data_IF_289941687160
#
_entry.id   IF_289941687160
#
_cell.length_a   1.000
_cell.length_b   1.000
_cell.length_c   1.000
_cell.angle_alpha   90.00
_cell.angle_beta   90.00
_cell.angle_gamma   90.00
#
_symmetry.space_group_name_H-M   'P 1'
#
loop_
_entity.id
_entity.type
_entity.pdbx_description
1 polymer ?
#
# COMPACT_ATOMS: atom_id res chain seq x y z
N UNK A 1 22.16 0.34 -7.18
CA UNK A 1 22.55 -0.44 -8.24
C UNK A 1 23.96 -0.53 -8.59
N UNK A 2 24.12 -0.12 -10.15
CA UNK A 2 25.59 -0.04 -11.06
C UNK A 2 26.44 0.80 -10.43
N UNK A 3 26.63 1.67 -9.31
CA UNK A 3 27.76 2.63 -9.28
C UNK A 3 28.23 1.62 -7.70
N UNK A 4 27.52 0.85 -7.21
CA UNK A 4 28.20 -0.33 -6.28
C UNK A 4 28.97 -1.59 -6.91
N UNK A 5 28.18 -1.79 -8.07
CA UNK A 5 29.34 -2.76 -9.40
C UNK A 5 30.41 -2.06 -10.17
N UNK A 6 30.37 -0.99 -9.91
CA UNK A 6 31.83 -0.07 -10.85
C UNK A 6 31.69 0.64 -11.47
N UNK A 7 30.50 0.41 -12.00
CA UNK A 7 29.91 1.49 -12.96
C UNK A 7 30.49 3.37 -13.31
N UNK A 8 31.52 3.68 -13.27
CA UNK A 8 31.91 5.11 -13.47
C UNK A 8 33.10 5.58 -12.62
N UNK A 9 33.73 4.21 -11.66
CA UNK A 9 34.73 4.71 -11.09
C UNK A 9 36.07 4.30 -11.86
N UNK A 10 36.57 4.96 -11.87
CA UNK A 10 38.17 5.14 -12.89
C UNK A 10 39.41 4.96 -12.33
N UNK A 11 39.22 4.57 -10.73
CA UNK A 11 39.94 3.80 -10.47
C UNK A 11 39.90 2.05 -10.51
N UNK A 12 38.65 1.27 -11.07
CA UNK A 12 38.74 0.13 -11.70
C UNK A 12 39.97 -0.26 -12.44
N UNK A 13 40.57 -1.07 -11.98
CA UNK A 13 41.48 -1.63 -12.28
C UNK A 13 41.57 -2.56 -13.41
N UNK A 14 41.49 -2.10 -14.46
CA UNK A 14 41.49 -3.07 -15.69
C UNK A 14 42.07 -4.12 -15.95
N UNK A 15 43.47 -4.15 -14.83
CA UNK A 15 43.83 -5.41 -14.82
C UNK A 15 43.55 -6.46 -14.32
N UNK A 16 42.17 -6.27 -13.14
CA UNK A 16 41.63 -7.26 -13.33
C UNK A 16 40.42 -8.20 -14.38
N UNK A 17 39.77 -7.15 -15.33
CA UNK A 17 39.43 -7.92 -16.95
C UNK A 17 38.28 -8.13 -16.29
N UNK A 18 36.92 -7.46 -14.98
CA UNK A 18 35.86 -8.13 -15.17
C UNK A 18 34.85 -6.52 -15.06
N UNK A 19 34.45 -6.13 -15.99
CA UNK A 19 33.64 -5.15 -16.27
C UNK A 19 32.23 -5.54 -15.15
N UNK A 20 31.85 -4.14 -14.77
CA UNK A 20 30.81 -4.44 -14.52
C UNK A 20 29.19 -5.85 -14.63
N UNK A 21 29.27 -5.81 -15.79
CA UNK A 21 27.89 -6.64 -16.61
C UNK A 21 28.52 -8.37 -15.99
N UNK A 22 29.77 -8.38 -16.06
CA UNK A 22 30.89 -10.03 -15.28
C UNK A 22 30.41 -10.52 -14.09
N UNK A 23 30.01 -9.11 -13.42
CA UNK A 23 30.28 -9.39 -11.97
C UNK A 23 28.58 -9.59 -12.02
N UNK A 24 27.77 -8.47 -12.47
CA UNK A 24 26.47 -8.51 -12.50
C UNK A 24 25.80 -10.22 -13.14
N UNK A 25 26.55 -10.91 -13.76
CA UNK A 25 25.97 -11.98 -14.23
C UNK A 25 26.49 -13.37 -13.53
N UNK A 26 27.66 -13.16 -12.50
CA UNK A 26 27.90 -14.08 -11.72
C UNK A 26 26.80 -14.24 -10.30
N UNK A 27 26.75 -12.42 -10.00
CA UNK A 27 25.34 -12.46 -9.18
C UNK A 27 24.13 -12.60 -9.36
N UNK A 28 23.41 -12.72 -10.76
CA UNK A 28 22.27 -13.03 -11.20
C UNK A 28 22.40 -15.08 -10.76
N UNK A 29 23.25 -15.59 -11.32
CA UNK A 29 23.98 -16.83 -11.27
C UNK A 29 23.81 -17.38 -10.06
N UNK A 30 24.23 -16.83 -8.79
CA UNK A 30 24.24 -17.26 -7.20
C UNK A 30 22.72 -16.89 -6.63
N UNK A 31 22.58 -15.63 -6.88
CA UNK A 31 21.04 -15.38 -6.80
C UNK A 31 19.89 -16.95 -7.46
N UNK A 32 20.23 -16.96 -8.53
CA UNK A 32 19.01 -17.89 -8.77
C UNK A 32 19.21 -19.34 -8.23
N UNK A 33 20.75 -20.22 -8.11
CA UNK A 33 21.04 -21.14 -7.26
C UNK A 33 20.27 -20.80 -5.67
N UNK A 34 20.53 -19.95 -4.75
CA UNK A 34 20.10 -19.78 -3.91
C UNK A 34 18.41 -19.64 -3.79
N UNK A 35 17.75 -19.12 -4.72
CA UNK A 35 16.27 -19.08 -4.82
C UNK A 35 15.64 -20.52 -4.94
N UNK A 36 16.47 -21.69 -5.72
CA UNK A 36 16.15 -22.55 -6.28
C UNK A 36 16.11 -23.85 -5.14
N UNK A 37 17.63 -23.04 -4.06
CA UNK A 37 17.43 -24.34 -2.92
C UNK A 37 16.98 -23.52 -2.34
N UNK A 38 16.42 -22.55 -1.99
CA UNK A 38 15.09 -22.10 -1.04
C UNK A 38 16.23 -21.55 0.20
N UNK A 39 17.43 -20.92 0.31
CA UNK A 39 18.10 -20.93 0.84
C UNK A 39 18.86 -19.45 0.95
N UNK A 40 18.80 -18.44 2.06
CA UNK A 40 19.46 -17.40 2.38
C UNK A 40 20.88 -17.28 2.20
N UNK A 41 21.76 -18.30 2.61
CA UNK A 41 23.16 -18.23 2.64
C UNK A 41 23.58 -19.63 2.03
N UNK A 42 24.67 -19.61 1.85
CA UNK A 42 25.42 -20.56 1.37
C UNK A 42 26.71 -20.65 1.45
N UNK A 43 27.04 -22.08 2.19
CA UNK A 43 28.88 -22.39 2.72
C UNK A 43 29.40 -21.34 1.59
N UNK A 44 30.97 -20.93 2.44
CA UNK A 44 31.90 -20.28 1.54
C UNK A 44 32.60 -21.26 0.57
N UNK A 45 32.48 -22.48 0.97
CA UNK A 45 32.79 -24.05 -0.02
C UNK A 45 32.05 -23.41 -1.09
N UNK A 46 30.51 -23.81 -1.11
CA UNK A 46 29.69 -23.88 -1.83
C UNK A 46 29.68 -22.76 -2.76
N UNK A 47 29.84 -21.25 -2.12
CA UNK A 47 29.70 -20.28 -2.77
C UNK A 47 30.86 -20.24 -3.81
N UNK A 48 32.28 -20.78 -3.58
CA UNK A 48 32.99 -20.92 -5.10
C UNK A 48 32.86 -21.19 -5.35
N UNK A 49 32.67 -23.17 -5.54
CA UNK A 49 32.58 -23.85 -6.05
C UNK A 49 31.21 -23.14 -7.80
N UNK A 50 30.07 -22.75 -6.67
CA UNK A 50 28.69 -22.09 -8.10
C UNK A 50 29.68 -20.90 -8.57
N UNK A 51 30.51 -20.00 -8.09
CA UNK A 51 31.30 -18.71 -8.95
C UNK A 51 32.20 -19.86 -9.94
N UNK A 52 32.99 -20.66 -9.56
CA UNK A 52 33.99 -21.61 -10.40
C UNK A 52 33.07 -21.73 -11.60
N UNK A 53 32.14 -23.09 -11.59
CA UNK A 53 31.11 -23.94 -12.33
C UNK A 53 30.94 -22.96 -13.46
N UNK A 54 30.49 -21.49 -12.44
CA UNK A 54 29.92 -19.86 -13.52
C UNK A 54 30.82 -19.37 -14.68
N UNK A 55 32.03 -19.87 -13.92
CA UNK A 55 33.11 -18.79 -14.88
C UNK A 55 33.56 -19.65 -15.84
N UNK A 56 33.28 -21.09 -15.34
CA UNK A 56 33.89 -22.48 -16.35
C UNK A 56 33.33 -22.18 -17.33
N UNK A 57 31.67 -22.34 -17.15
CA UNK A 57 30.59 -22.59 -18.22
C UNK A 57 30.70 -21.14 -19.18
N UNK A 58 30.87 -19.90 -18.58
CA UNK A 58 31.22 -18.63 -19.59
C UNK A 58 32.80 -18.68 -20.38
N UNK A 59 33.42 -19.61 -19.88
CA UNK A 59 35.10 -19.58 -20.72
C UNK A 59 36.00 -18.23 -19.96
N UNK A 60 35.86 -17.69 -18.49
CA UNK A 60 36.58 -16.65 -18.03
C UNK A 60 37.71 -17.60 -17.03
N UNK A 61 38.73 -16.57 -17.26
CA UNK A 61 40.03 -17.07 -16.70
C UNK A 61 40.42 -16.79 -14.90
N UNK A 62 39.31 -16.12 -14.82
CA UNK A 62 38.97 -15.27 -13.25
C UNK A 62 39.37 -16.20 -12.29
N UNK A 63 39.76 -16.27 -11.17
CA UNK A 63 40.17 -16.82 -9.84
C UNK A 63 38.68 -16.66 -9.24
N UNK A 64 37.55 -17.78 -8.62
CA UNK A 64 36.10 -17.67 -8.19
C UNK A 64 36.27 -16.96 -6.58
N UNK A 65 37.75 -17.31 -6.11
CA UNK A 65 38.26 -16.89 -4.59
C UNK A 65 38.33 -15.05 -4.65
N UNK A 66 39.33 -14.82 -5.44
CA UNK A 66 39.38 -13.64 -5.91
C UNK A 66 37.88 -12.75 -6.28
N UNK A 67 36.92 -13.12 -6.84
CA UNK A 67 35.95 -12.31 -6.93
C UNK A 67 35.30 -12.23 -5.62
N UNK A 68 35.20 -13.37 -5.29
CA UNK A 68 34.39 -13.68 -3.71
C UNK A 68 34.92 -12.63 -2.61
N UNK A 69 35.97 -12.55 -2.66
CA UNK A 69 36.74 -11.29 -1.95
C UNK A 69 35.96 -10.03 -2.37
N UNK A 70 36.32 -9.85 -3.81
CA UNK A 70 36.00 -8.13 -4.37
C UNK A 70 34.54 -8.04 -4.19
N UNK A 71 33.73 -9.14 -4.54
CA UNK A 71 31.96 -8.63 -3.80
C UNK A 71 31.93 -8.22 -2.20
N UNK A 72 33.13 -9.14 -1.75
CA UNK A 72 32.62 -8.92 -0.19
C UNK A 72 33.22 -7.70 0.48
N UNK A 73 33.94 -7.16 -0.14
CA UNK A 73 34.89 -5.93 -0.57
C UNK A 73 34.07 -4.42 -0.60
N UNK A 74 33.23 -4.72 -1.77
CA UNK A 74 32.21 -3.89 -2.08
C UNK A 74 30.86 -4.01 -1.21
N UNK A 75 31.00 -4.88 -0.51
CA UNK A 75 29.89 -4.99 0.34
C UNK A 75 28.24 -5.65 -0.11
N UNK A 76 28.45 -6.26 -1.64
CA UNK A 76 27.37 -6.81 -2.49
C UNK A 76 26.92 -8.07 -1.31
N UNK A 77 28.14 -8.54 -0.86
CA UNK A 77 27.67 -10.26 -0.14
C UNK A 77 28.67 -9.92 0.78
N UNK A 78 28.02 -10.72 1.92
CA UNK A 78 28.38 -10.67 3.63
C UNK A 78 29.56 -11.98 3.87
N UNK A 79 30.05 -12.26 4.72
CA UNK A 79 30.52 -13.42 4.71
C UNK A 79 30.24 -13.33 6.47
N UNK A 80 29.54 -14.66 7.10
CA UNK A 80 29.36 -14.72 8.67
C UNK A 80 30.02 -15.96 9.17
N UNK A 81 30.40 -16.46 9.73
CA UNK A 81 30.63 -17.83 10.01
C UNK A 81 30.71 -19.03 8.99
N UNK A 82 31.27 -18.80 8.36
CA UNK A 82 31.75 -19.29 7.31
C UNK A 82 30.49 -19.44 6.02
N UNK A 83 29.48 -18.81 6.23
CA UNK A 83 28.11 -18.31 5.34
C UNK A 83 28.58 -17.41 4.47
N UNK A 84 28.60 -17.33 3.35
CA UNK A 84 28.36 -16.14 1.98
C UNK A 84 26.50 -16.24 1.91
N UNK A 85 26.21 -14.92 2.00
CA UNK A 85 25.21 -14.38 1.38
C UNK A 85 24.69 -13.06 0.88
N UNK A 86 23.59 -12.63 0.51
CA UNK A 86 23.83 -11.48 0.02
C UNK A 86 23.71 -10.06 1.24
N UNK A 87 24.48 -9.03 0.89
CA UNK A 87 24.47 -8.16 1.81
C UNK A 87 23.10 -7.44 2.42
N UNK A 88 22.08 -7.53 1.86
CA UNK A 88 20.86 -7.18 1.55
C UNK A 88 19.92 -8.18 0.99
N UNK A 89 18.92 -8.62 1.18
CA UNK A 89 17.98 -9.29 1.16
C UNK A 89 17.51 -8.48 -0.31
N UNK A 90 17.19 -7.34 -0.54
CA UNK A 90 16.82 -6.72 -1.57
C UNK A 90 17.93 -6.80 -2.94
N UNK A 91 18.93 -7.49 -2.43
CA UNK A 91 19.70 -7.50 -3.42
C UNK A 91 19.68 -9.08 -4.29
N UNK A 92 19.53 -9.98 -3.24
CA UNK A 92 19.10 -10.76 -3.68
C UNK A 92 18.00 -11.24 -4.52
N UNK A 93 16.89 -10.35 -4.21
CA UNK A 93 15.59 -10.53 -5.09
C UNK A 93 15.84 -9.30 -6.27
N UNK A 94 16.44 -8.72 -6.37
CA UNK A 94 16.75 -8.02 -7.90
C UNK A 94 18.01 -8.83 -8.67
N UNK A 95 18.75 -9.80 -8.04
CA UNK A 95 19.75 -10.38 -8.75
C UNK A 95 18.80 -11.61 -9.88
N UNK A 96 17.83 -12.33 -8.46
CA UNK A 96 17.03 -13.14 -8.85
C UNK A 96 15.90 -12.81 -9.91
N UNK A 97 15.63 -11.61 -9.79
CA UNK A 97 14.61 -11.39 -10.94
C UNK A 97 15.62 -10.69 -12.20
N UNK A 98 16.20 -10.14 -12.30
CA UNK A 98 17.54 -10.05 -13.69
C UNK A 98 17.53 -11.33 -14.19
N UNK A 99 18.03 -12.22 -13.19
CA UNK A 99 18.03 -13.98 -13.69
C UNK A 99 16.70 -14.17 -14.84
N UNK A 100 15.12 -14.18 -14.04
CA UNK A 100 14.80 -14.60 -14.26
C UNK A 100 13.71 -13.72 -15.75
N UNK A 101 14.26 -12.75 -15.95
CA UNK A 101 14.23 -11.99 -17.60
C UNK A 101 14.98 -12.93 -18.73
N UNK A 102 15.98 -13.44 -18.80
CA UNK A 102 16.95 -14.22 -19.11
C UNK A 102 16.50 -15.58 -19.03
N UNK A 103 15.86 -16.03 -18.13
CA UNK A 103 15.76 -17.49 -17.77
C UNK A 103 14.28 -17.89 -17.76
N UNK A 104 13.29 -18.44 -18.45
CA UNK A 104 12.27 -18.18 -18.24
C UNK A 104 11.51 -19.57 -17.29
N UNK A 105 12.51 -20.17 -17.12
CA UNK A 105 12.46 -21.88 -16.23
C UNK A 105 12.25 -21.44 -14.84
N UNK A 106 13.38 -20.34 -14.71
CA UNK A 106 13.32 -19.97 -13.30
C UNK A 106 12.40 -18.77 -13.19
N UNK A 107 11.60 -18.05 -13.92
CA UNK A 107 10.44 -17.01 -13.57
C UNK A 107 9.33 -18.43 -13.36
N UNK A 108 9.15 -19.30 -14.39
CA UNK A 108 7.66 -20.18 -14.05
C UNK A 108 7.69 -20.79 -12.72
N UNK A 109 9.45 -21.22 -12.04
CA UNK A 109 9.53 -21.61 -10.75
C UNK A 109 8.68 -20.70 -9.27
N UNK A 110 9.50 -19.06 -10.16
CA UNK A 110 8.98 -18.39 -9.08
C UNK A 110 7.34 -18.42 -9.03
N UNK A 111 6.62 -18.11 -10.63
CA UNK A 111 5.35 -18.14 -10.41
C UNK A 111 4.48 -19.22 -10.10
N UNK A 112 5.46 -20.40 -9.57
CA UNK A 112 4.38 -21.50 -8.44
C UNK A 112 4.26 -21.07 -7.11
N UNK A 113 4.88 -20.13 -6.69
CA UNK A 113 4.68 -19.69 -5.42
C UNK A 113 4.94 -18.31 -5.04
N UNK A 114 3.55 -17.20 -6.07
CA UNK A 114 4.05 -16.09 -6.46
C UNK A 114 3.90 -15.20 -4.86
N UNK A 115 3.32 -15.79 -3.84
CA UNK A 115 3.44 -14.97 -2.49
C UNK A 115 4.48 -15.26 -2.07
N UNK A 116 5.61 -16.50 -2.23
CA UNK A 116 6.63 -16.31 -1.21
C UNK A 116 7.59 -15.26 -2.09
N UNK A 117 7.68 -15.97 -3.52
CA UNK A 117 8.51 -15.24 -4.50
C UNK A 117 8.11 -13.75 -4.83
N UNK A 118 7.54 -12.88 -3.75
CA UNK A 118 6.63 -11.45 -4.33
C UNK A 118 7.57 -10.64 -4.58
N UNK A 119 8.19 -10.41 -3.33
CA UNK A 119 9.74 -9.36 -3.88
C UNK A 119 10.39 -9.67 -5.26
N UNK A 120 10.90 -10.86 -5.62
CA UNK A 120 11.21 -11.18 -7.09
C UNK A 120 10.63 -10.79 -7.89
N UNK A 121 9.38 -11.83 -8.07
CA UNK A 121 8.32 -10.94 -9.04
C UNK A 121 7.76 -9.59 -9.53
N UNK A 122 7.84 -8.54 -8.23
CA UNK A 122 7.85 -7.43 -8.22
C UNK A 122 9.34 -6.40 -9.01
N UNK A 123 10.51 -6.93 -8.54
CA UNK A 123 11.53 -6.47 -8.99
C UNK A 123 11.34 -6.82 -10.61
N UNK A 124 11.27 -8.02 -10.98
CA UNK A 124 11.19 -8.40 -12.50
C UNK A 124 9.93 -8.02 -13.02
N UNK A 125 8.45 -7.50 -12.24
CA UNK A 125 8.04 -6.33 -13.66
C UNK A 125 8.59 -5.13 -13.44
N UNK A 126 9.21 -5.05 -12.66
CA UNK A 126 9.88 -3.35 -12.78
C UNK A 126 10.87 -3.35 -13.87
N UNK A 127 11.47 -4.20 -14.11
CA UNK A 127 12.33 -4.61 -15.34
C UNK A 127 12.18 -5.14 -16.91
N UNK A 128 11.07 -6.12 -16.85
CA UNK A 128 10.59 -6.21 -17.85
C UNK A 128 8.96 -5.48 -17.83
N UNK A 129 9.07 -4.30 -18.02
CA UNK A 129 7.69 -3.78 -18.09
C UNK A 129 6.36 -3.33 -19.04
N UNK A 130 6.53 -4.83 -19.68
CA UNK A 130 5.87 -5.11 -21.57
C UNK A 130 5.80 -6.67 -20.97
N UNK A 131 5.41 -7.12 -19.95
CA UNK A 131 5.33 -8.48 -19.79
C UNK A 131 3.85 -8.56 -19.72
N UNK A 132 3.14 -8.63 -20.93
CA UNK A 132 1.68 -8.88 -20.85
C UNK A 132 1.37 -10.67 -20.10
N UNK A 133 2.13 -11.42 -19.96
CA UNK A 133 1.71 -13.00 -19.67
C UNK A 133 1.95 -12.97 -18.40
N UNK A 134 2.87 -12.07 -17.49
CA UNK A 134 3.30 -11.65 -16.13
C UNK A 134 1.99 -11.46 -15.46
N UNK A 135 1.40 -10.26 -16.12
CA UNK A 135 0.15 -9.48 -15.59
C UNK A 135 -0.86 -10.56 -15.66
N UNK A 136 -1.04 -11.43 -16.66
CA UNK A 136 -2.82 -12.57 -17.10
C UNK A 136 -2.34 -13.24 -16.17
N UNK A 137 -1.28 -13.80 -15.53
CA UNK A 137 -0.53 -14.90 -14.52
C UNK A 137 -0.81 -14.61 -13.29
N UNK A 138 -0.73 -13.54 -12.71
CA UNK A 138 -0.45 -12.35 -11.58
C UNK A 138 -1.97 -12.15 -11.23
N UNK A 139 -3.01 -11.81 -12.28
CA UNK A 139 -4.76 -11.70 -11.65
C UNK A 139 -4.98 -12.48 -12.15
N UNK A 140 -4.50 -14.00 -12.59
CA UNK A 140 -5.34 -14.98 -12.09
C UNK A 140 -5.80 -15.37 -10.86
N UNK A 141 -4.59 -15.08 -9.99
CA UNK A 141 -5.01 -15.54 -8.55
C UNK A 141 -5.92 -14.55 -7.67
N UNK A 142 -6.61 -13.48 -8.50
CA UNK A 142 -7.72 -12.58 -7.94
C UNK A 142 -9.24 -13.31 -8.59
N UNK A 143 -9.73 -14.44 -8.42
CA UNK A 143 -10.46 -14.54 -9.17
C UNK A 143 -11.55 -14.35 -7.73
N UNK A 144 -12.88 -13.79 -8.22
CA UNK A 144 -13.50 -13.26 -7.31
C UNK A 144 -14.31 -14.50 -7.27
N UNK A 145 -14.48 -15.68 -7.40
CA UNK A 145 -14.98 -17.04 -6.91
C UNK A 145 -14.22 -17.48 -5.58
N UNK A 146 -12.86 -17.41 -5.85
CA UNK A 146 -12.09 -17.81 -4.25
C UNK A 146 -11.92 -16.73 -3.04
N UNK A 147 -12.76 -15.48 -3.37
CA UNK A 147 -12.87 -14.53 -2.29
C UNK A 147 -14.13 -13.68 -1.62
N UNK A 148 -15.02 -13.74 -2.49
CA UNK A 148 -16.21 -13.30 -2.14
C UNK A 148 -17.23 -14.10 -1.06
N UNK A 149 -16.75 -13.53 0.12
CA UNK A 149 -17.67 -13.71 1.48
C UNK A 149 -19.23 -13.28 1.11
N UNK A 150 -20.24 -13.94 1.41
CA UNK A 150 -21.96 -14.04 0.99
C UNK A 150 -21.84 -12.69 1.85
N UNK A 151 -21.29 -12.41 3.11
CA UNK A 151 -22.00 -10.93 4.31
C UNK A 151 -20.59 -10.11 4.85
N UNK A 152 -20.48 -9.13 3.95
CA UNK A 152 -19.95 -8.30 4.54
C UNK A 152 -20.53 -6.91 5.63
N UNK A 153 -20.03 -6.77 6.80
CA UNK A 153 -21.06 -5.98 7.79
C UNK A 153 -20.25 -4.60 7.40
N UNK A 154 -19.19 -4.45 6.91
CA UNK A 154 -18.65 -3.16 6.52
C UNK A 154 -19.40 -2.28 5.71
N UNK A 155 -19.94 -3.18 4.52
CA UNK A 155 -21.01 -2.68 3.47
C UNK A 155 -22.26 -2.44 3.61
N UNK A 156 -22.70 -3.46 4.77
CA UNK A 156 -24.07 -3.26 4.90
C UNK A 156 -24.66 -1.99 5.12
N UNK A 157 -25.69 -1.55 4.74
CA UNK A 157 -26.59 -0.36 4.82
C UNK A 157 -27.37 0.04 6.21
N UNK A 158 -26.21 1.21 6.71
CA UNK A 158 -26.74 1.58 7.93
C UNK A 158 -28.34 2.31 7.88
N UNK A 159 -28.69 1.75 8.77
CA UNK A 159 -30.01 2.68 9.03
C UNK A 159 -29.72 4.07 8.81
N UNK A 160 -30.87 5.06 8.14
CA UNK A 160 -31.03 6.27 7.98
C UNK A 160 -30.91 7.38 9.48
N UNK A 161 -30.01 8.35 9.67
CA UNK A 161 -29.93 8.67 10.70
C UNK A 161 -31.11 9.81 11.05
N UNK A 162 -32.03 9.92 12.04
CA UNK A 162 -33.21 10.81 12.83
C UNK A 162 -32.59 12.27 12.55
N UNK A 163 -32.52 12.95 12.36
CA UNK A 163 -32.40 14.16 12.23
C UNK A 163 -31.48 14.74 13.18
N UNK A 164 -30.20 13.97 13.07
CA UNK A 164 -28.72 14.57 14.33
C UNK A 164 -28.37 15.39 13.42
N UNK A 165 -27.73 16.09 15.21
CA UNK A 165 -26.95 17.95 14.97
C UNK A 165 -26.07 17.27 13.83
N UNK A 166 -25.67 18.26 12.75
CA UNK A 166 -24.70 18.38 12.03
C UNK A 166 -23.26 18.51 12.71
N UNK A 167 -23.21 18.72 13.69
CA UNK A 167 -21.73 18.39 14.84
C UNK A 167 -21.57 17.53 15.25
N UNK A 168 -22.75 16.24 15.28
CA UNK A 168 -22.58 14.95 15.99
C UNK A 168 -22.40 14.14 14.48
N UNK A 169 -22.55 14.50 13.67
CA UNK A 169 -21.97 13.54 11.88
C UNK A 169 -20.76 14.06 11.71
N UNK A 170 -20.19 15.39 11.80
CA UNK A 170 -19.01 16.11 11.60
C UNK A 170 -17.79 16.06 12.96
N UNK A 171 -18.05 15.35 13.90
CA UNK A 171 -17.30 15.24 15.25
C UNK A 171 -17.02 13.58 15.60
N UNK A 172 -15.99 13.06 15.43
CA UNK A 172 -15.54 12.79 16.48
C UNK A 172 -13.88 12.12 16.14
N UNK A 173 -13.02 11.76 16.65
CA UNK A 173 -13.03 11.39 18.04
C UNK A 173 -12.79 12.49 18.91
N UNK A 174 -12.80 12.20 20.93
CA UNK A 174 -12.75 13.11 21.88
C UNK A 174 -11.46 14.28 21.83
N UNK A 175 -11.43 15.48 21.33
CA UNK A 175 -10.59 16.41 21.77
C UNK A 175 -10.94 17.84 22.08
N UNK A 176 -11.64 17.40 23.39
CA UNK A 176 -11.03 18.48 24.64
C UNK A 176 -9.80 17.93 25.62
N UNK A 177 -9.22 17.07 24.67
CA UNK A 177 -7.58 17.66 25.24
C UNK A 177 -6.87 18.41 24.15
N UNK A 178 -6.68 19.89 25.07
CA UNK A 178 -5.93 20.72 24.80
C UNK A 178 -4.70 20.60 24.34
N UNK A 179 -3.72 19.19 24.53
CA UNK A 179 -2.42 18.84 24.43
C UNK A 179 -1.79 19.61 23.43
N UNK A 180 -0.87 20.65 23.28
CA UNK A 180 0.00 21.33 22.60
C UNK A 180 0.59 20.28 21.41
N UNK A 181 0.03 19.75 20.44
CA UNK A 181 0.51 18.98 19.55
C UNK A 181 1.89 19.86 18.27
N UNK A 182 2.28 21.02 18.81
CA UNK A 182 2.64 21.24 17.84
C UNK A 182 4.40 21.08 17.84
N UNK A 183 4.92 20.68 18.88
CA UNK A 183 6.48 20.21 18.84
C UNK A 183 6.54 19.09 18.56
N UNK A 184 5.22 18.14 18.49
CA UNK A 184 5.55 16.43 18.32
C UNK A 184 5.44 16.23 16.91
N UNK A 185 4.92 17.49 16.29
CA UNK A 185 4.37 17.23 14.80
C UNK A 185 6.06 16.96 13.89
N UNK A 186 6.68 18.14 14.24
CA UNK A 186 7.82 18.65 14.05
C UNK A 186 8.97 17.02 13.99
N UNK A 187 9.17 16.44 14.95
CA UNK A 187 9.32 14.52 15.37
C UNK A 187 8.66 13.74 15.19
N UNK A 188 7.31 13.82 14.75
CA UNK A 188 6.70 12.74 13.54
C UNK A 188 7.00 13.00 12.04
N UNK A 189 7.53 14.19 11.58
CA UNK A 189 7.80 14.29 10.44
C UNK A 189 9.31 14.08 10.24
N UNK A 190 9.79 14.52 11.34
CA UNK A 190 11.27 14.04 10.92
C UNK A 190 11.74 12.56 11.44
N UNK A 191 10.27 12.00 12.65
CA UNK A 191 10.04 10.58 12.19
C UNK A 191 9.42 10.00 11.35
N UNK A 192 9.61 10.71 10.16
CA UNK A 192 8.73 9.63 9.39
C UNK A 192 9.17 8.57 10.00
N UNK A 193 8.11 6.92 9.91
CA UNK A 193 8.85 6.16 9.59
C UNK A 193 9.54 5.37 9.04
N UNK A 194 11.11 5.38 9.31
CA UNK A 194 12.05 5.76 8.58
C UNK A 194 12.83 3.76 8.69
N UNK A 195 11.58 3.40 8.15
CA UNK A 195 12.05 2.01 7.63
C UNK A 195 13.21 1.40 6.43
N UNK A 196 13.65 2.69 6.81
CA UNK A 196 14.94 2.93 5.89
C UNK A 196 16.33 2.55 7.15
N UNK A 197 16.46 2.87 7.86
CA UNK A 197 17.26 2.67 9.23
C UNK A 197 16.56 1.55 10.22
N UNK A 198 15.62 0.62 9.70
CA UNK A 198 15.88 -0.50 10.17
C UNK A 198 17.29 -0.96 9.99
N UNK A 199 18.25 -1.18 10.84
CA UNK A 199 19.09 -2.35 10.24
C UNK A 199 18.54 -3.68 9.58
N UNK A 200 18.46 -4.16 8.19
CA UNK A 200 18.35 -5.60 8.19
C UNK A 200 19.16 -6.39 8.84
N UNK A 201 18.38 -6.77 9.74
CA UNK A 201 18.68 -7.71 10.75
C UNK A 201 18.00 -8.60 10.82
N UNK A 202 16.80 -8.56 9.88
CA UNK A 202 16.00 -10.09 9.79
C UNK A 202 16.61 -10.31 8.45
N UNK A 203 17.67 -11.15 8.73
CA UNK A 203 18.89 -11.96 7.71
C UNK A 203 18.13 -12.80 6.94
N UNK A 204 16.71 -13.28 6.99
CA UNK A 204 16.03 -14.22 5.98
C UNK A 204 15.46 -13.60 4.87
N UNK A 205 16.22 -13.77 3.60
CA UNK A 205 15.42 -13.82 2.34
C UNK A 205 14.36 -13.95 2.09
N UNK A 206 13.60 -14.86 2.41
CA UNK A 206 12.59 -15.68 2.17
C UNK A 206 11.23 -15.79 3.83
N UNK A 207 10.20 -15.76 3.08
CA UNK A 207 9.85 -16.27 3.64
C UNK A 207 9.32 -17.26 5.18
N UNK A 208 9.20 -17.73 6.53
CA UNK A 208 9.73 -18.46 7.11
C UNK A 208 8.06 -19.40 7.52
N UNK A 209 7.02 -18.33 7.29
CA UNK A 209 5.71 -19.35 7.34
C UNK A 209 5.72 -19.65 5.75
N UNK A 210 4.78 -21.18 5.88
CA UNK A 210 4.17 -21.59 5.31
C UNK A 210 3.00 -21.11 4.38
N UNK A 211 2.77 -20.92 3.57
CA UNK A 211 1.32 -20.04 3.22
C UNK A 211 0.52 -20.47 3.37
N UNK A 212 0.30 -21.97 3.68
CA UNK A 212 -2.02 -22.59 3.87
C UNK A 212 -1.43 -22.39 5.81
N UNK A 213 -0.62 -21.51 6.48
CA UNK A 213 -0.64 -20.99 7.66
C UNK A 213 -1.12 -19.80 7.74
N UNK A 214 -1.22 -19.02 6.93
CA UNK A 214 -0.92 -17.68 6.84
C UNK A 214 -2.88 -17.32 6.61
N UNK A 215 -3.82 -16.65 7.62
CA UNK A 215 -5.11 -15.79 7.76
C UNK A 215 -5.35 -15.39 6.42
N UNK A 216 -6.53 -15.42 6.14
CA UNK A 216 -7.21 -15.67 4.52
C UNK A 216 -7.14 -14.29 4.60
N UNK A 217 -7.54 -13.13 5.27
CA UNK A 217 -6.96 -11.49 5.15
C UNK A 217 -5.91 -11.23 4.55
N UNK A 218 -5.02 -11.94 5.49
CA UNK A 218 -3.55 -11.43 5.38
C UNK A 218 -2.65 -12.46 4.10
N UNK A 219 -3.34 -13.13 3.73
CA UNK A 219 -2.73 -13.96 2.36
C UNK A 219 -3.32 -12.97 1.01
N UNK A 220 -4.96 -12.50 1.31
CA UNK A 220 -5.51 -11.47 -0.33
C UNK A 220 -4.69 -9.73 0.37
N UNK A 221 -4.10 -9.76 1.40
CA UNK A 221 -3.58 -8.01 1.47
C UNK A 221 -2.45 -8.44 0.86
N UNK A 222 -1.53 -9.63 0.98
CA UNK A 222 -0.43 -9.65 0.07
C UNK A 222 -0.28 -10.09 -1.30
N UNK A 223 -1.38 -10.50 -1.40
CA UNK A 223 -1.93 -10.62 -3.44
C UNK A 223 -1.74 -9.52 -3.98
N UNK A 224 -2.59 -8.55 -2.96
CA UNK A 224 -3.30 -7.24 -3.78
C UNK A 224 -1.99 -6.42 -3.46
N UNK A 225 -1.11 -6.46 -2.58
CA UNK A 225 0.12 -5.71 -2.81
C UNK A 225 0.92 -6.30 -3.98
N UNK A 226 1.17 -7.39 -4.55
CA UNK A 226 1.84 -8.25 -5.32
C UNK A 226 1.32 -8.04 -6.33
N UNK A 227 -0.07 -7.62 -7.11
CA UNK A 227 -0.74 -7.68 -7.82
C UNK A 227 -0.93 -5.95 -8.73
N UNK A 228 -1.17 -4.90 -7.62
CA UNK A 228 -1.22 -4.19 -7.71
C UNK A 228 0.07 -3.42 -7.94
N UNK A 229 1.34 -3.88 -7.58
CA UNK A 229 2.40 -3.22 -7.88
C UNK A 229 3.19 -3.51 -9.33
N UNK A 230 2.75 -5.06 -9.57
CA UNK A 230 2.93 -5.79 -10.98
C UNK A 230 2.32 -4.63 -12.23
N UNK A 231 1.23 -4.38 -11.56
CA UNK A 231 0.03 -3.59 -13.02
C UNK A 231 0.92 -1.98 -12.76
N UNK A 232 0.91 -1.56 -11.66
CA UNK A 232 1.88 -0.24 -11.56
C UNK A 232 3.03 -0.26 -12.12
N UNK A 233 4.18 -1.79 -12.18
CA UNK A 233 4.74 -1.56 -12.93
C UNK A 233 4.82 -1.70 -14.26
N UNK A 234 4.35 -2.95 -14.63
CA UNK A 234 3.96 -3.28 -16.37
C UNK A 234 3.20 -2.04 -16.98
N UNK A 235 3.75 -0.72 -16.64
CA UNK A 235 3.03 0.66 -17.86
C UNK A 235 3.17 0.51 -19.34
N UNK A 236 4.33 -0.14 -19.70
CA UNK A 236 4.75 -0.63 -21.16
C UNK A 236 3.64 -1.94 -22.02
N UNK A 237 3.22 -2.27 -21.07
CA UNK A 237 1.91 -3.60 -21.82
C UNK A 237 1.29 -2.34 -23.04
N UNK A 238 1.05 -3.06 -24.07
CA UNK A 238 0.29 -1.56 -25.00
C UNK A 238 -1.01 -2.54 -25.27
N UNK A 239 -1.60 -3.30 -24.64
CA UNK A 239 -2.49 -4.01 -24.99
C UNK A 239 -3.39 -3.26 -23.54
N UNK A 240 -4.23 -2.25 -23.66
CA UNK A 240 -4.93 -1.36 -23.23
C UNK A 240 -6.63 -2.50 -22.59
N UNK A 241 -7.10 -3.57 -23.48
CA UNK A 241 -8.03 -3.86 -22.58
C UNK A 241 -7.44 -4.84 -21.36
N UNK A 242 -6.53 -5.46 -21.54
CA UNK A 242 -5.47 -6.15 -20.22
C UNK A 242 -5.36 -5.64 -19.32
N UNK A 243 -4.76 -4.13 -19.58
CA UNK A 243 -4.72 -3.23 -18.62
C UNK A 243 -5.87 -2.41 -17.80
N UNK A 244 -7.11 -2.40 -18.47
CA UNK A 244 -8.40 -2.01 -17.92
C UNK A 244 -8.98 -3.18 -17.21
N UNK A 245 -9.03 -4.39 -17.49
CA UNK A 245 -9.33 -5.70 -17.17
C UNK A 245 -8.96 -6.05 -15.85
N UNK A 246 -7.69 -6.02 -15.59
CA UNK A 246 -6.78 -5.88 -14.59
C UNK A 246 -7.00 -4.83 -13.06
N UNK A 247 -7.36 -3.76 -14.11
CA UNK A 247 -7.10 -2.75 -13.50
C UNK A 247 -8.42 -3.12 -12.49
N UNK A 248 -9.46 -2.81 -12.99
CA UNK A 248 -10.86 -3.19 -13.14
C UNK A 248 -10.80 -4.25 -11.43
N UNK A 249 -10.41 -5.54 -11.91
CA UNK A 249 -10.15 -6.72 -10.88
C UNK A 249 -9.12 -6.22 -9.60
N UNK A 250 -8.28 -5.54 -9.52
CA UNK A 250 -7.45 -4.86 -8.62
C UNK A 250 -8.38 -4.19 -7.75
N UNK A 251 -9.25 -3.10 -8.24
CA UNK A 251 -9.86 -2.07 -7.74
C UNK A 251 -10.95 -2.68 -6.86
N UNK A 252 -11.70 -3.72 -7.60
CA UNK A 252 -12.46 -4.77 -7.08
C UNK A 252 -12.09 -5.95 -5.51
N UNK A 253 -10.88 -6.21 -5.65
CA UNK A 253 -10.60 -6.96 -4.86
C UNK A 253 -9.76 -5.79 -3.71
N UNK A 254 -9.59 -4.69 -4.12
CA UNK A 254 -9.30 -4.04 -2.47
C UNK A 254 -10.13 -3.45 -1.95
N UNK A 255 -11.72 -3.75 -2.65
CA UNK A 255 -13.21 -3.65 -1.80
C UNK A 255 -13.41 -4.82 -1.19
N UNK A 256 -13.23 -6.22 -1.65
CA UNK A 256 -13.42 -7.36 -0.97
C UNK A 256 -12.32 -7.70 -0.05
N UNK A 257 -11.06 -7.25 -0.16
CA UNK A 257 -9.98 -7.36 1.20
C UNK A 257 -10.64 -6.49 2.28
N UNK A 258 -11.10 -5.30 2.16
CA UNK A 258 -11.77 -4.44 3.06
C UNK A 258 -12.71 -5.79 4.29
N UNK A 259 -13.39 -6.27 3.19
CA UNK A 259 -14.17 -6.86 4.22
C UNK A 259 -13.34 -8.34 4.65
N UNK A 260 -12.90 -9.06 3.89
CA UNK A 260 -12.31 -10.04 4.18
C UNK A 260 -11.58 -10.28 5.45
N UNK A 261 -10.76 -9.17 5.36
CA UNK A 261 -10.30 -8.63 6.63
C UNK A 261 -10.79 -8.43 8.34
N UNK A 262 -11.91 -7.10 7.61
CA UNK A 262 -13.06 -7.18 8.98
C UNK A 262 -13.49 -8.77 9.58
N UNK A 263 -13.78 -9.72 8.64
CA UNK A 263 -14.29 -11.01 8.54
C UNK A 263 -13.31 -12.26 9.42
N UNK A 264 -12.08 -11.51 9.37
CA UNK A 264 -10.99 -12.34 10.05
C UNK A 264 -10.96 -12.64 11.18
N UNK A 265 -10.90 -13.92 11.98
CA UNK A 265 -11.17 -14.23 13.55
C UNK A 265 -9.37 -13.97 14.17
N UNK A 266 -8.54 -13.43 13.23
CA UNK A 266 -7.21 -13.68 13.66
C UNK A 266 -6.86 -12.05 13.99
N UNK A 267 -7.70 -11.53 12.83
CA UNK A 267 -7.40 -9.97 12.90
C UNK A 267 -8.21 -9.53 14.25
N UNK A 268 -9.49 -10.04 14.09
CA UNK A 268 -10.27 -9.56 15.49
C UNK A 268 -9.76 -9.70 16.91
N UNK A 269 -9.18 -10.59 17.06
CA UNK A 269 -8.19 -10.98 18.22
C UNK A 269 -6.91 -10.25 18.71
N UNK A 270 -6.21 -9.89 17.43
CA UNK A 270 -5.27 -8.97 17.51
C UNK A 270 -6.31 -7.26 17.51
N UNK A 271 -7.06 -6.94 17.16
CA UNK A 271 -7.55 -5.26 17.86
C UNK A 271 -7.65 -5.59 19.14
N UNK A 272 -8.54 -6.66 19.01
CA UNK A 272 -9.41 -6.70 20.79
C UNK A 272 -7.81 -7.20 21.62
N UNK A 273 -6.73 -7.27 21.40
CA UNK A 273 -5.71 -7.46 22.63
C UNK A 273 -5.08 -6.02 22.57
N UNK A 274 -4.88 -5.17 21.22
CA UNK A 274 -4.69 -3.60 20.97
C UNK A 274 -5.04 -3.16 21.88
N UNK A 275 -6.65 -3.26 21.62
CA UNK A 275 -7.39 -2.13 22.16
C UNK A 275 -7.15 -2.53 23.84
N UNK A 276 -7.65 -3.63 24.55
CA UNK A 276 -7.22 -3.98 25.84
C UNK A 276 -6.07 -2.93 26.44
N UNK A 277 -4.46 -3.43 25.28
CA UNK A 277 -3.25 -2.69 25.88
C UNK A 277 -3.38 -1.29 25.72
N UNK A 278 -4.07 -0.47 25.07
CA UNK A 278 -4.65 0.97 25.09
C UNK A 278 -5.26 1.21 26.26
N UNK A 279 -6.07 1.11 26.58
CA UNK A 279 -7.45 1.42 27.17
C UNK A 279 -6.55 1.29 28.86
N UNK A 280 -5.85 0.17 29.15
CA UNK A 280 -5.22 -0.28 30.15
C UNK A 280 -4.01 0.72 30.85
N UNK A 281 -3.56 1.36 29.67
CA UNK A 281 -2.77 2.91 29.82
C UNK A 281 -3.54 3.73 30.42
N UNK A 282 -4.81 3.93 30.22
CA UNK A 282 -5.76 5.35 30.62
C UNK A 282 -5.98 4.80 31.92
N UNK A 283 -5.56 5.34 32.84
CA UNK A 283 -6.30 5.29 34.58
C UNK A 283 -7.48 6.08 34.55
N UNK A 284 -8.01 5.37 33.68
CA UNK A 284 -9.53 5.79 33.81
C UNK A 284 -10.52 4.14 33.88
N UNK A 285 -11.21 4.11 34.76
CA UNK A 285 -12.30 2.40 34.84
C UNK A 285 -12.70 2.20 33.25
N UNK A 286 -12.55 1.87 32.15
CA UNK A 286 -13.38 1.86 31.31
C UNK A 286 -14.39 0.85 31.55
N UNK A 287 -15.50 1.20 31.22
CA UNK A 287 -16.39 0.04 31.19
C UNK A 287 -16.36 -0.71 29.80
N UNK A 288 -16.73 -2.30 30.21
CA UNK A 288 -16.81 -3.17 29.35
C UNK A 288 -17.26 -2.82 28.00
N UNK A 289 -18.47 -2.34 28.05
CA UNK A 289 -19.32 -1.69 26.78
C UNK A 289 -18.57 -0.96 26.29
N UNK A 290 -17.57 0.11 26.68
CA UNK A 290 -16.50 0.95 25.93
C UNK A 290 -15.90 0.49 25.49
N UNK A 291 -15.19 -0.54 25.64
CA UNK A 291 -14.51 -1.93 24.88
C UNK A 291 -14.86 -1.90 23.86
N UNK A 292 -16.07 -2.70 24.52
CA UNK A 292 -16.85 -3.63 22.68
C UNK A 292 -16.73 -2.62 21.87
N UNK A 293 -17.34 -1.01 22.28
CA UNK A 293 -17.55 -0.09 21.03
C UNK A 293 -16.02 0.33 20.26
N UNK A 294 -14.96 0.87 21.22
CA UNK A 294 -14.04 0.68 20.58
C UNK A 294 -13.39 -0.16 19.87
N UNK A 295 -13.19 -1.87 20.35
CA UNK A 295 -12.78 -2.59 19.25
C UNK A 295 -13.76 -2.80 17.77
N UNK A 296 -15.60 -2.53 18.07
CA UNK A 296 -16.15 -2.40 16.68
C UNK A 296 -15.78 -1.41 16.48
N UNK A 297 -15.18 -0.72 16.76
CA UNK A 297 -14.72 1.29 15.53
C UNK A 297 -13.76 0.14 14.98
N UNK A 298 -12.19 0.02 15.70
CA UNK A 298 -11.24 -0.33 14.89
C UNK A 298 -11.25 -1.58 14.10
N UNK A 299 -12.07 -2.15 14.45
CA UNK A 299 -11.91 -3.47 13.14
C UNK A 299 -12.54 -2.67 12.28
N UNK A 300 -13.44 -2.25 11.99
CA UNK A 300 -14.15 -1.34 10.95
C UNK A 300 -13.30 -0.63 10.37
N UNK A 301 -12.36 0.82 11.22
CA UNK A 301 -11.16 1.50 10.64
C UNK A 301 -9.82 1.23 10.25
N UNK A 302 -9.50 0.06 10.64
CA UNK A 302 -8.11 -0.47 10.82
C UNK A 302 -7.90 -1.46 9.08
N UNK A 303 -9.02 -1.97 8.38
CA UNK A 303 -9.30 -2.62 7.17
C UNK A 303 -9.32 -1.41 5.95
N UNK A 304 -10.24 -0.58 6.35
CA UNK A 304 -10.53 0.23 5.42
C UNK A 304 -9.02 1.16 5.09
N UNK A 305 -8.43 1.72 6.36
CA UNK A 305 -6.98 2.35 5.99
C UNK A 305 -6.09 1.66 5.83
N UNK A 306 -5.99 0.34 5.67
CA UNK A 306 -5.59 -0.62 5.07
C UNK A 306 -5.25 -0.62 3.54
N UNK A 307 -6.79 -0.97 2.99
CA UNK A 307 -6.58 -1.03 1.68
C UNK A 307 -6.48 0.78 1.02
N UNK A 308 -6.76 1.98 2.01
CA UNK A 308 -6.82 3.46 1.49
C UNK A 308 -5.18 3.19 1.01
N UNK A 309 -4.58 2.96 2.57
CA UNK A 309 -2.84 2.95 2.37
C UNK A 309 -2.09 1.84 0.90
N UNK A 310 -2.74 0.68 1.00
CA UNK A 310 -2.05 -0.06 0.11
C UNK A 310 -2.78 0.37 -1.45
N UNK A 311 -3.46 1.12 -1.87
CA UNK A 311 -3.80 1.63 -3.31
C UNK A 311 -3.06 2.89 -3.21
N UNK A 312 -2.44 3.81 -1.85
CA UNK A 312 -2.24 4.65 -2.06
C UNK A 312 -0.48 4.30 -2.58
N UNK A 313 0.31 3.46 -2.01
CA UNK A 313 1.43 2.91 -1.78
C UNK A 313 1.70 2.03 -2.91
N UNK A 314 0.75 1.23 -3.33
CA UNK A 314 1.28 0.23 -4.11
C UNK A 314 0.39 0.20 -5.91
N UNK A 315 -0.50 1.17 -5.80
CA UNK A 315 -1.03 1.42 -7.11
C UNK A 315 -1.29 3.16 -7.72
N UNK A 316 -1.34 3.80 -6.66
CA UNK A 316 -1.27 5.35 -7.07
C UNK A 316 0.03 5.72 -8.48
N UNK A 317 -0.62 5.82 -9.34
CA UNK A 317 0.28 6.19 -10.71
C UNK A 317 -1.02 7.14 -11.47
N UNK A 318 -0.70 8.34 -12.03
CA UNK A 318 -1.16 9.00 -12.46
C UNK A 318 -1.16 8.12 -14.36
N UNK A 319 -0.30 6.75 -14.59
CA UNK A 319 -0.48 6.14 -16.08
C UNK A 319 -1.81 5.29 -15.86
N UNK A 320 -2.32 5.04 -14.80
CA UNK A 320 -3.59 4.55 -14.58
C UNK A 320 -5.03 5.23 -15.08
N UNK A 321 -4.90 6.36 -15.23
CA UNK A 321 -6.24 7.54 -14.92
C UNK A 321 -6.86 7.20 -16.46
N UNK A 322 -6.34 6.70 -17.30
CA UNK A 322 -6.76 6.67 -18.58
C UNK A 322 -7.97 5.07 -18.51
N UNK A 323 -7.00 4.16 -18.06
CA UNK A 323 -8.21 3.32 -17.68
C UNK A 323 -9.12 3.60 -16.54
N UNK A 324 -8.83 4.30 -16.20
CA UNK A 324 -9.61 4.47 -14.99
C UNK A 324 -11.23 4.92 -15.05
N UNK A 325 -10.96 6.20 -15.79
CA UNK A 325 -11.99 7.05 -16.84
C UNK A 325 -12.85 6.30 -17.70
N UNK A 326 -11.90 5.14 -17.85
CA UNK A 326 -13.00 4.01 -18.97
C UNK A 326 -13.83 3.26 -17.88
N UNK A 327 -13.03 2.83 -16.86
CA UNK A 327 -13.98 1.79 -15.79
C UNK A 327 -15.28 2.73 -15.18
N UNK A 328 -15.19 4.20 -15.34
CA UNK A 328 -16.05 5.17 -14.95
C UNK A 328 -17.27 5.02 -16.12
N UNK A 329 -16.97 4.45 -17.03
CA UNK A 329 -18.39 4.82 -17.84
C UNK A 329 -19.11 3.51 -17.93
N UNK A 330 -18.75 2.66 -17.13
CA UNK A 330 -19.54 1.70 -16.65
C UNK A 330 -20.34 1.29 -15.57
N UNK A 331 -21.50 1.92 -15.40
CA UNK A 331 -22.54 2.03 -14.85
C UNK A 331 -23.18 0.61 -13.92
N UNK A 332 -22.56 -0.82 -14.61
CA UNK A 332 -22.98 -1.78 -13.78
C UNK A 332 -21.73 -1.86 -12.70
N UNK A 333 -20.18 -1.55 -12.90
CA UNK A 333 -19.47 -1.49 -11.65
C UNK A 333 -19.70 -0.30 -10.98
N UNK A 334 -19.86 0.76 -11.16
CA UNK A 334 -20.15 1.74 -10.41
C UNK A 334 -21.11 1.88 -9.53
N UNK A 335 -22.46 0.56 -9.78
CA UNK A 335 -23.33 -0.32 -8.55
C UNK A 335 -22.92 -1.22 -7.65
N UNK A 336 -21.35 -1.67 -8.53
CA UNK A 336 -20.91 -2.93 -7.31
C UNK A 336 -20.15 -1.97 -6.54
N UNK A 337 -20.40 -2.66 -4.94
CA UNK A 337 -19.40 -1.67 -4.29
C UNK A 337 -18.75 -1.73 -3.23
N UNK A 338 -17.52 -3.54 -4.24
CA UNK A 338 -16.40 -3.62 -3.53
C UNK A 338 -15.54 -3.02 -5.07
N UNK A 339 -16.00 -2.76 -6.15
CA UNK A 339 -15.15 -1.37 -6.87
C UNK A 339 -15.53 -0.57 -6.52
N UNK A 340 -16.63 0.12 -6.17
CA UNK A 340 -16.96 1.30 -6.23
C UNK A 340 -16.06 2.00 -4.85
N UNK A 341 -15.51 1.13 -3.99
CA UNK A 341 -15.25 2.01 -2.81
C UNK A 341 -13.43 2.01 -3.10
N UNK A 342 -12.97 0.55 -3.63
CA UNK A 342 -11.80 0.09 -4.27
C UNK A 342 -11.40 1.82 -4.95
N UNK A 343 -12.15 1.73 -6.18
CA UNK A 343 -12.19 3.05 -6.98
C UNK A 343 -11.87 4.46 -6.42
N UNK A 344 -12.72 4.44 -5.07
CA UNK A 344 -13.18 5.93 -4.60
C UNK A 344 -11.60 5.82 -3.58
N UNK A 345 -11.00 4.77 -3.62
CA UNK A 345 -9.42 5.14 -2.77
C UNK A 345 -8.54 5.61 -3.79
N UNK A 346 -8.38 4.36 -4.67
CA UNK A 346 -7.20 5.09 -6.20
C UNK A 346 -8.07 6.30 -6.50
N UNK A 347 -9.17 7.05 -6.70
CA UNK A 347 -9.53 8.80 -7.20
C UNK A 347 -8.85 9.42 -5.85
N UNK A 348 -9.09 9.07 -4.75
CA UNK A 348 -9.19 9.94 -3.94
C UNK A 348 -7.19 10.09 -3.21
N UNK A 349 -6.49 9.19 -3.44
CA UNK A 349 -4.91 8.69 -3.31
C UNK A 349 -4.49 9.58 -4.55
N UNK A 350 -4.51 9.46 -6.14
CA UNK A 350 -4.05 10.10 -7.03
C UNK A 350 -4.82 11.22 -7.37
N UNK A 351 -6.06 11.87 -7.12
CA UNK A 351 -6.45 13.01 -6.89
C UNK A 351 -6.12 13.43 -8.63
N UNK A 352 -6.80 12.45 -9.37
CA UNK A 352 -6.84 13.13 -11.18
C UNK A 352 -7.68 14.65 -11.00
N UNK A 353 -7.69 14.95 -12.40
CA UNK A 353 -8.43 15.86 -12.64
C UNK A 353 -10.46 15.45 -12.44
N UNK A 354 -11.05 16.36 -11.50
CA UNK A 354 -12.08 16.29 -11.15
C UNK A 354 -12.52 15.56 -10.19
N UNK A 355 -11.34 14.70 -9.43
CA UNK A 355 -11.17 13.79 -8.29
C UNK A 355 -12.61 13.93 -7.77
N UNK A 356 -12.58 14.46 -7.65
CA UNK A 356 -14.53 14.94 -6.31
C UNK A 356 -15.89 14.66 -7.01
N UNK A 357 -15.71 15.42 -8.77
CA UNK A 357 -17.39 14.63 -9.21
C UNK A 357 -17.02 13.13 -9.35
N UNK A 358 -15.69 12.51 -9.51
CA UNK A 358 -15.31 10.88 -9.50
C UNK A 358 -16.02 10.07 -8.54
N UNK A 359 -15.24 10.96 -7.11
CA UNK A 359 -16.09 10.47 -5.95
C UNK A 359 -16.81 10.42 -5.45
N UNK A 360 -17.95 11.24 -6.35
CA UNK A 360 -19.02 11.87 -6.06
C UNK A 360 -19.96 10.40 -7.14
N UNK A 361 -19.70 10.33 -7.47
CA UNK A 361 -20.24 9.18 -8.47
C UNK A 361 -19.74 7.80 -8.09
N UNK A 362 -18.68 7.50 -7.62
CA UNK A 362 -18.41 6.20 -6.62
C UNK A 362 -19.33 6.06 -5.80
N UNK A 363 -19.42 7.03 -4.70
CA UNK A 363 -19.40 6.85 -3.41
C UNK A 363 -21.14 7.36 -3.08
N UNK A 364 -21.89 7.96 -3.84
CA UNK A 364 -23.13 8.45 -3.51
C UNK A 364 -24.48 7.36 -3.68
N UNK A 365 -24.27 6.24 -4.48
CA UNK A 365 -25.19 4.99 -4.03
C UNK A 365 -24.60 4.05 -3.09
N UNK A 366 -23.51 4.56 -2.46
CA UNK A 366 -23.04 3.25 -1.63
C UNK A 366 -23.14 4.49 -0.03
N UNK A 367 -23.41 5.23 -0.07
CA UNK A 367 -23.77 6.42 0.98
C UNK A 367 -24.31 6.16 2.49
N UNK A 368 -24.84 5.18 2.59
CA UNK A 368 -25.67 3.94 3.63
C UNK A 368 -24.86 3.13 4.13
N UNK A 369 -23.47 2.96 3.24
CA UNK A 369 -22.76 2.01 4.10
C UNK A 369 -21.75 2.43 5.07
N UNK A 370 -21.16 1.96 6.10
CA UNK A 370 -20.91 1.95 7.02
C UNK A 370 -19.33 2.90 6.56
N UNK A 371 -18.56 2.45 5.73
CA UNK A 371 -17.20 2.72 4.98
C UNK A 371 -17.30 4.45 4.20
N UNK A 372 -18.52 4.60 3.30
CA UNK A 372 -18.76 5.69 3.04
C UNK A 372 -19.06 7.19 4.07
N UNK A 373 -19.80 6.43 4.70
CA UNK A 373 -20.86 6.97 6.03
C UNK A 373 -19.55 7.58 7.23
N UNK A 374 -19.15 6.82 7.37
CA UNK A 374 -17.99 6.67 8.61
C UNK A 374 -16.06 7.09 7.89
N UNK A 375 -16.12 6.19 7.13
CA UNK A 375 -14.72 6.54 6.82
C UNK A 375 -13.88 7.08 5.72
N UNK A 376 -14.86 7.16 4.74
CA UNK A 376 -14.86 8.21 3.42
C UNK A 376 -15.14 9.70 3.91
N UNK A 377 -16.20 10.03 4.74
CA UNK A 377 -16.64 10.95 5.04
C UNK A 377 -15.92 12.04 5.80
N UNK A 378 -15.45 10.88 7.19
CA UNK A 378 -14.28 11.46 8.18
C UNK A 378 -12.82 11.75 7.53
N UNK A 379 -12.30 11.61 6.41
CA UNK A 379 -11.42 11.63 5.28
C UNK A 379 -11.73 13.29 4.74
N UNK A 380 -12.59 13.10 4.03
CA UNK A 380 -13.00 13.91 2.89
C UNK A 380 -13.28 15.36 4.12
N UNK A 381 -13.80 15.65 4.85
CA UNK A 381 -14.64 16.42 5.69
C UNK A 381 -12.90 16.91 6.36
N UNK A 382 -11.67 15.93 6.57
CA UNK A 382 -10.51 16.41 7.26
C UNK A 382 -9.75 17.29 6.52
N UNK A 383 -9.34 16.72 5.10
CA UNK A 383 -9.16 16.77 4.27
C UNK A 383 -9.57 18.26 2.95
N UNK A 384 -11.10 18.95 3.38
CA UNK A 384 -11.09 20.02 3.27
C UNK A 384 -10.99 20.98 3.79
N UNK A 385 -10.31 20.71 5.16
CA UNK A 385 -9.36 22.18 5.56
C UNK A 385 -8.24 21.76 5.69
N UNK A 386 -7.35 21.35 4.46
CA UNK A 386 -6.56 21.60 3.71
C UNK A 386 -6.27 22.68 3.20
N UNK A 387 -5.04 23.55 3.27
CA UNK A 387 -5.17 25.15 2.54
C UNK A 387 -4.56 24.63 1.16
N UNK A 388 -4.10 23.54 0.54
CA UNK A 388 -4.01 23.32 -0.36
C UNK A 388 -5.20 23.26 -1.77
N UNK A 389 -5.93 23.14 -1.52
CA UNK A 389 -7.42 22.67 -2.35
C UNK A 389 -7.83 24.39 -2.69
N UNK A 390 -7.90 24.15 -3.74
CA UNK A 390 -9.01 25.66 -4.72
C UNK A 390 -10.08 26.00 -4.24
N UNK A 391 -10.42 27.20 -4.76
CA UNK A 391 -11.77 27.53 -4.02
C UNK A 391 -12.95 26.49 -4.71
N UNK A 392 -12.93 26.07 -6.13
CA UNK A 392 -13.86 25.26 -6.87
C UNK A 392 -13.69 24.11 -6.53
N UNK A 393 -12.11 23.15 -6.09
CA UNK A 393 -12.32 21.74 -5.44
C UNK A 393 -13.16 22.11 -4.14
N UNK A 394 -12.62 22.82 -3.29
CA UNK A 394 -13.40 23.01 -2.09
C UNK A 394 -14.83 23.13 -1.90
N UNK A 395 -15.48 23.85 -3.15
CA UNK A 395 -17.15 24.07 -2.93
C UNK A 395 -17.66 22.41 -3.47
N UNK A 396 -16.81 22.15 -4.59
CA UNK A 396 -17.32 20.91 -4.65
C UNK A 396 -17.23 19.31 -3.49
N UNK A 397 -15.94 19.85 -3.09
CA UNK A 397 -16.09 18.82 -1.73
C UNK A 397 -16.94 18.67 -0.70
N UNK A 398 -17.15 20.35 -0.43
CA UNK A 398 -17.74 20.92 0.65
C UNK A 398 -19.40 20.03 -0.12
N UNK A 399 -19.75 20.39 -1.06
CA UNK A 399 -21.29 20.05 -1.32
C UNK A 399 -20.97 18.28 -1.32
N UNK A 400 -20.01 17.35 -1.84
CA UNK A 400 -20.47 16.06 -1.77
C UNK A 400 -20.27 15.42 -0.64
N UNK A 401 -19.18 16.32 0.83
CA UNK A 401 -19.56 16.14 2.30
C UNK A 401 -21.52 16.44 2.51
N UNK A 402 -21.89 17.12 2.19
CA UNK A 402 -22.83 17.60 2.24
C UNK A 402 -23.95 16.60 1.51
N UNK A 403 -23.88 16.00 0.68
CA UNK A 403 -25.23 15.28 -0.28
C UNK A 403 -24.57 13.85 0.25
N UNK A 404 -23.53 13.27 0.66
CA UNK A 404 -23.27 12.20 1.41
C UNK A 404 -24.14 12.28 2.72
N UNK A 405 -23.85 13.38 3.62
CA UNK A 405 -24.92 13.21 4.67
C UNK A 405 -26.38 13.50 4.65
N UNK A 406 -26.80 14.24 3.94
CA UNK A 406 -28.28 14.21 3.60
C UNK A 406 -28.83 12.86 3.11
N UNK A 407 -27.93 12.64 2.10
CA UNK A 407 -28.68 10.51 1.32
C UNK A 407 -28.93 10.08 2.64
N UNK A 408 -27.58 10.18 3.40
CA UNK A 408 -27.69 9.54 4.87
C UNK A 408 -29.10 10.01 5.91
N UNK A 409 -29.10 10.65 5.81
CA UNK A 409 -30.16 11.43 6.73
C UNK A 409 -32.11 10.88 6.81
N UNK A 410 -32.83 10.36 7.10
CA UNK A 410 -34.06 10.85 7.04
C UNK A 410 -34.71 12.11 7.54
N UNK A 411 -35.68 12.54 6.81
CA UNK A 411 -35.89 14.31 7.16
C UNK A 411 -37.77 14.11 7.00
N UNK A 412 -38.32 14.62 8.11
CA UNK A 412 -39.45 14.74 8.35
C UNK A 412 -40.13 15.55 7.52
N UNK A 413 -39.81 16.73 6.79
CA UNK A 413 -39.94 17.58 5.59
C UNK A 413 -39.06 18.18 4.56
N UNK A 414 -39.20 18.77 3.65
CA UNK A 414 -38.39 19.28 2.92
C UNK A 414 -37.86 20.62 3.48
N UNK A 415 -38.41 21.48 3.92
CA UNK A 415 -37.88 22.78 5.08
C UNK A 415 -37.00 21.95 6.00
N UNK A 416 -36.74 21.13 7.07
CA UNK A 416 -35.81 20.83 7.87
C UNK A 416 -34.73 20.11 6.67
N UNK A 417 -34.94 19.06 5.76
CA UNK A 417 -33.60 19.02 4.52
C UNK A 417 -32.75 20.13 4.69
N UNK A 418 -33.70 21.32 4.15
CA UNK A 418 -32.85 22.84 3.61
C UNK A 418 -32.02 23.42 4.75
N UNK A 419 -33.03 23.49 5.97
CA UNK A 419 -32.22 24.11 7.12
C UNK A 419 -31.16 23.13 7.54
N UNK A 420 -31.26 21.73 7.61
CA UNK A 420 -29.91 21.07 7.59
C UNK A 420 -28.79 21.15 6.36
N UNK A 421 -29.26 21.28 5.47
CA UNK A 421 -27.86 21.93 4.78
C UNK A 421 -27.82 23.41 4.74
N UNK A 422 -27.86 24.16 5.33
CA UNK A 422 -27.77 25.49 5.31
C UNK A 422 -26.74 25.69 6.90
N UNK A 423 -27.41 24.85 7.95
CA UNK A 423 -26.05 24.39 8.88
C UNK A 423 -25.01 23.80 8.49
N UNK A 424 -24.97 22.55 7.89
CA UNK A 424 -23.97 21.95 7.43
C UNK A 424 -23.03 23.05 6.56
N UNK A 425 -23.21 23.52 5.27
CA UNK A 425 -22.81 24.57 4.92
C UNK A 425 -22.34 25.77 5.75
N UNK A 426 -23.07 26.48 6.16
CA UNK A 426 -22.23 27.11 7.27
C UNK A 426 -21.13 26.71 8.62
N UNK A 427 -21.10 25.25 8.73
CA UNK A 427 -20.62 24.98 9.69
C UNK A 427 -18.94 24.03 8.88
N UNK A 428 -19.15 23.87 7.76
CA UNK A 428 -17.72 23.58 6.70
C UNK A 428 -17.13 24.71 6.49
N UNK A 429 -18.00 25.89 6.02
CA UNK A 429 -17.41 27.44 5.94
C UNK A 429 -16.24 27.89 7.36
N UNK A 430 -17.11 27.70 8.67
CA UNK A 430 -16.53 27.91 9.63
C UNK A 430 -15.44 27.15 10.00
N UNK A 431 -15.98 26.13 10.08
CA UNK A 431 -14.22 24.98 9.49
C UNK A 431 -13.19 25.20 9.06
N UNK A 432 -13.44 25.71 7.90
CA UNK A 432 -12.33 25.89 6.65
C UNK A 432 -11.52 27.36 7.61
N UNK A 433 -12.32 28.40 8.07
CA UNK A 433 -11.79 29.55 8.48
C UNK A 433 -11.25 29.69 9.66
N UNK A 434 -11.44 28.48 9.90
CA UNK A 434 -10.52 28.09 11.65
C UNK A 434 -9.17 27.86 11.15
N UNK A 435 -9.50 26.64 10.30
CA UNK A 435 -8.29 26.07 9.82
C UNK A 435 -7.25 27.03 9.19
N UNK A 436 -7.64 27.97 8.08
CA UNK A 436 -6.84 29.12 7.54
C UNK A 436 -6.34 29.79 8.62
N UNK A 437 -6.78 30.39 9.66
CA UNK A 437 -6.41 31.36 10.65
C UNK A 437 -5.46 30.62 11.41
N UNK A 438 -5.51 29.30 11.57
CA UNK A 438 -4.28 28.59 12.80
C UNK A 438 -2.81 28.33 11.84
N UNK A 439 -3.33 28.08 11.19
CA UNK A 439 -2.03 27.46 9.44
C UNK A 439 -1.30 29.09 9.37
N UNK A 440 -2.24 30.05 9.61
CA UNK A 440 -1.31 31.28 8.89
C UNK A 440 -0.75 31.93 10.37
N UNK A 441 -0.98 31.46 11.51
CA UNK A 441 -0.29 31.53 12.56
C UNK A 441 0.83 30.45 13.07
N UNK A 442 0.95 29.07 12.96
CA UNK A 442 2.20 28.61 12.71
C UNK A 442 2.96 29.29 11.31
N UNK A 443 2.83 29.61 10.63
CA UNK A 443 3.67 30.16 9.92
C UNK A 443 4.69 31.84 10.44
N UNK A 444 3.99 32.28 11.12
CA UNK A 444 4.80 33.78 12.13
C UNK A 444 5.95 33.35 12.59
N UNK A 445 7.42 33.72 12.49
CA UNK A 445 8.36 33.16 12.87
C UNK A 445 8.68 33.36 14.27
N UNK A 446 8.36 32.55 14.42
CA UNK A 446 9.06 32.32 16.58
C UNK A 446 10.00 33.35 16.72
N UNK A 447 9.89 34.88 17.03
CA UNK A 447 10.79 35.90 17.51
C UNK A 447 11.44 35.11 18.96
N UNK A 448 12.19 34.50 18.70
CA UNK A 448 13.46 34.38 19.73
C UNK A 448 14.12 35.32 20.97
N UNK A 449 12.33 35.48 21.81
CA UNK A 449 12.85 36.52 23.25
C UNK A 449 14.21 35.80 23.56
N UNK A 450 15.22 36.74 23.00
CA UNK A 450 16.56 36.99 24.08
C UNK A 450 16.52 37.27 25.33
#
# INVERSE_FOLDING_TARGET
>A
MALLLGRGDTSEDVRLGQDHDSREALLELLAMHMVVENVGSVSESDCVAILDSSLKSMGWPDSPTNILENLTQRRVLKKNNGQVLFARASYLHYFAAKRAVKDTELLDYLLEKPLYFSSIITDYASLKRYDAELLRTINRHLDRTDWEELNNPIFEALPKLQGESPEALLISPPTKSNRHYSKDRELLQARSFDLSNDEDDSNEPFPILEEKSVPRGITLMRLMSLVSNVLRDSYEITDRSLKTEVFENVLTHWGIMTGTVHADPSFRDFITYLTRQLLAESDKKVTQERHEEVVDMFLKVFPAAFALSGVTHELSTAKLSLAFDELLQNKVLISDTNFSIGAAFFAYSIRPADWVSKLRLLLINHCDSWVVRHFFLNILVKDENLETLEESEWQELSQLCIDLIQKSTSYESNASRRTHYDDLLNTLRKRRIVAKVRNHHSDLPKRHAE
#
